data_IF_593909884654
#
_entry.id   IF_593909884654
#
_cell.length_a   1.000
_cell.length_b   1.000
_cell.length_c   1.000
_cell.angle_alpha   90.00
_cell.angle_beta   90.00
_cell.angle_gamma   90.00
#
_symmetry.space_group_name_H-M   'P 1'
#
loop_
_entity.id
_entity.type
_entity.pdbx_description
1 polymer ?
#
# COMPACT_ATOMS: atom_id res chain seq x y z
N UNK A 1 -19.14 0.08 0.30
CA UNK A 1 -18.27 -0.03 -0.64
C UNK A 1 -18.11 1.28 -0.87
N UNK A 2 -17.33 1.24 -1.37
CA UNK A 2 -16.83 2.97 -1.97
C UNK A 2 -15.48 2.43 -2.98
N UNK A 3 -15.60 3.12 -3.87
CA UNK A 3 -14.35 3.86 -5.02
C UNK A 3 -13.14 4.69 -5.10
N UNK A 4 -12.10 3.60 -4.38
CA UNK A 4 -10.68 3.89 -4.24
C UNK A 4 -10.03 4.03 -5.46
N UNK A 5 -9.29 5.01 -6.00
CA UNK A 5 -7.27 5.24 -6.53
C UNK A 5 -6.56 4.62 -5.34
N UNK A 6 -5.74 3.43 -5.38
CA UNK A 6 -5.17 2.60 -4.77
C UNK A 6 -3.59 2.69 -5.56
N UNK A 7 -2.84 3.41 -4.88
CA UNK A 7 -1.50 3.57 -5.42
C UNK A 7 -0.40 2.46 -4.39
N UNK A 8 0.04 1.38 -5.41
CA UNK A 8 0.77 0.21 -4.57
C UNK A 8 2.34 0.95 -5.03
N UNK A 9 2.89 1.12 -3.93
CA UNK A 9 4.95 1.34 -4.42
C UNK A 9 5.26 0.07 -3.85
N UNK A 10 5.97 -1.43 -4.55
CA UNK A 10 6.94 -1.71 -4.24
C UNK A 10 8.32 -1.46 -3.58
N UNK A 11 8.76 -1.70 -2.66
CA UNK A 11 9.96 -0.99 -2.16
C UNK A 11 11.38 -2.14 -1.87
N UNK A 12 11.98 -2.39 -2.42
CA UNK A 12 13.00 -3.88 -2.49
C UNK A 12 14.75 -3.45 -1.53
N UNK A 13 15.07 -3.79 -0.74
CA UNK A 13 16.30 -3.47 0.01
C UNK A 13 17.80 -3.78 -0.98
N UNK A 14 17.61 -4.46 -1.88
CA UNK A 14 18.65 -4.99 -2.84
C UNK A 14 18.59 -4.46 -3.99
N UNK A 15 18.24 -3.47 -3.98
CA UNK A 15 17.87 -2.13 -5.52
C UNK A 15 18.58 -0.92 -5.61
N UNK A 16 18.49 -0.26 -4.62
CA UNK A 16 18.88 0.72 -4.46
C UNK A 16 17.97 1.90 -4.42
N UNK A 17 17.69 3.38 -5.07
CA UNK A 17 17.05 4.16 -5.25
C UNK A 17 15.71 3.90 -6.55
N UNK A 18 16.69 2.99 -7.19
CA UNK A 18 15.90 3.03 -8.77
C UNK A 18 14.58 2.01 -8.99
N UNK A 19 14.68 0.97 -8.14
CA UNK A 19 13.08 0.54 -8.44
C UNK A 19 12.27 0.05 -7.17
N UNK A 20 11.64 1.20 -7.33
CA UNK A 20 10.42 1.35 -6.83
C UNK A 20 9.38 1.00 -7.62
N UNK A 21 8.78 -0.20 -7.53
CA UNK A 21 7.79 -0.96 -8.80
C UNK A 21 6.33 0.01 -8.22
N UNK A 22 5.86 0.77 -9.21
CA UNK A 22 4.44 1.74 -8.70
C UNK A 22 3.07 1.04 -9.80
N UNK A 23 2.28 0.56 -9.33
CA UNK A 23 0.85 0.37 -9.57
C UNK A 23 0.05 1.04 -9.64
N UNK A 24 -0.74 1.54 -10.64
CA UNK A 24 -2.46 2.34 -9.83
C UNK A 24 -3.08 1.75 -9.95
N UNK A 25 -4.08 1.06 -9.64
CA UNK A 25 -5.22 0.66 -9.89
C UNK A 25 -6.45 1.84 -9.37
N UNK A 26 -7.88 1.77 -9.97
CA UNK A 26 -9.06 1.71 -9.27
C UNK A 26 -9.87 0.63 -9.36
N UNK A 27 -10.62 0.54 -7.25
CA UNK A 27 -11.25 -0.88 -6.59
C UNK A 27 -12.15 -0.61 -6.37
N UNK A 28 -13.90 -0.85 -6.26
CA UNK A 28 -14.70 -0.83 -5.24
C UNK A 28 -14.53 -2.16 -4.12
N UNK A 29 -13.89 -1.20 -2.66
CA UNK A 29 -13.44 -2.15 -2.21
C UNK A 29 -14.27 -1.69 -0.84
N UNK A 30 -14.51 -2.46 0.18
CA UNK A 30 -15.39 -2.15 1.98
C UNK A 30 -14.08 -1.67 2.74
N UNK A 31 -12.83 -1.15 2.58
CA UNK A 31 -12.04 -0.57 3.28
C UNK A 31 -10.92 -0.65 2.71
N UNK A 32 -9.63 0.41 3.23
CA UNK A 32 -8.44 -0.02 2.63
C UNK A 32 -7.62 -1.27 3.67
N UNK A 33 -8.04 -1.35 4.78
CA UNK A 33 -7.46 -2.51 5.32
C UNK A 33 -7.94 -4.10 4.85
N UNK A 34 -9.02 -3.91 4.76
CA UNK A 34 -9.70 -5.05 3.96
C UNK A 34 -9.25 -5.19 2.63
N UNK A 35 -8.95 -4.13 2.03
CA UNK A 35 -8.16 -4.59 0.75
C UNK A 35 -6.53 -5.45 0.77
N UNK A 36 -5.70 -4.85 2.12
CA UNK A 36 -4.98 -4.87 2.07
C UNK A 36 -4.42 -6.41 3.00
N UNK A 37 -5.66 -6.81 3.55
CA UNK A 37 -5.89 -8.05 4.07
C UNK A 37 -6.04 -9.06 3.37
N UNK A 38 -6.77 -8.43 2.27
CA UNK A 38 -6.97 -10.13 1.18
C UNK A 38 -6.39 -10.15 -0.24
N UNK A 39 -5.20 -8.58 -0.37
CA UNK A 39 -4.31 -8.70 -1.57
C UNK A 39 -2.74 -8.62 -0.85
N UNK A 40 -2.45 -8.20 0.04
CA UNK A 40 -1.33 -8.18 0.72
C UNK A 40 -0.52 -9.25 1.24
N UNK A 41 0.88 -9.07 0.37
CA UNK A 41 1.70 -10.44 0.58
C UNK A 41 2.14 -10.37 2.28
N UNK A 42 2.20 -9.65 2.67
CA UNK A 42 3.23 -8.94 3.94
C UNK A 42 2.15 -8.75 5.27
N UNK A 43 2.64 -9.10 6.58
CA UNK A 43 1.79 -8.36 7.65
C UNK A 43 1.34 -6.70 7.35
N UNK A 44 0.93 -6.35 8.05
CA UNK A 44 0.95 -4.75 8.50
C UNK A 44 1.61 -4.39 9.35
N UNK A 45 2.99 -3.12 8.83
CA UNK A 45 3.22 -2.88 9.68
C UNK A 45 3.64 -1.09 10.78
N UNK A 46 2.65 -0.81 9.46
CA UNK A 46 2.03 0.71 10.35
C UNK A 46 1.07 1.23 9.23
N UNK A 47 0.06 1.95 10.36
CA UNK A 47 -1.07 2.43 9.30
C UNK A 47 -1.25 4.15 9.81
N UNK A 48 -1.32 4.90 8.65
CA UNK A 48 -1.25 6.48 8.80
C UNK A 48 -2.12 6.98 7.62
N UNK A 49 -3.03 8.17 7.95
CA UNK A 49 -3.78 9.19 7.22
C UNK A 49 -2.88 10.73 6.84
N UNK A 50 -2.03 10.75 5.46
CA UNK A 50 -2.06 11.70 5.25
C UNK A 50 -2.38 13.19 5.48
N UNK A 51 -2.16 14.64 5.28
CA UNK A 51 -2.76 15.48 5.78
C UNK A 51 -3.76 15.65 4.28
N UNK A 52 -4.20 15.04 3.37
CA UNK A 52 -4.85 15.27 2.07
C UNK A 52 -5.94 13.70 2.63
N UNK A 53 -5.89 13.49 3.50
CA UNK A 53 -7.06 12.31 3.76
C UNK A 53 -6.79 10.91 3.48
N UNK A 54 -5.73 11.03 2.66
CA UNK A 54 -5.28 9.69 2.37
C UNK A 54 -5.13 8.72 3.59
N UNK A 55 -5.46 7.36 3.23
CA UNK A 55 -5.25 6.25 3.93
C UNK A 55 -3.91 5.63 3.57
N UNK A 56 -2.86 5.30 4.26
CA UNK A 56 -1.57 4.77 3.94
C UNK A 56 -1.22 3.65 4.95
N UNK A 57 -1.36 2.29 3.84
CA UNK A 57 -0.86 1.49 4.98
C UNK A 57 0.58 0.71 4.19
N UNK A 58 1.29 0.17 5.10
CA UNK A 58 2.46 0.03 5.06
C UNK A 58 2.39 -1.54 4.99
N UNK A 59 3.01 -2.23 4.68
CA UNK A 59 3.53 -3.87 4.44
C UNK A 59 5.16 -4.24 4.46
N UNK A 60 5.38 -5.31 5.25
CA UNK A 60 6.88 -5.95 4.88
C UNK A 60 7.38 -7.43 5.58
N UNK A 61 8.37 -7.53 5.14
CA UNK A 61 8.95 -9.32 5.33
C UNK A 61 9.48 -8.97 6.49
N UNK A 62 9.81 -8.00 7.23
CA UNK A 62 10.84 -7.35 8.41
C UNK A 62 12.47 -7.44 7.96
N UNK A 63 12.48 -8.15 6.62
CA UNK A 63 14.18 -7.82 6.17
C UNK A 63 14.50 -6.80 4.82
N UNK A 64 13.71 -5.77 4.79
CA UNK A 64 13.74 -5.10 4.27
C UNK A 64 12.83 -4.40 3.11
N UNK A 65 11.53 -5.16 2.31
CA UNK A 65 11.10 -5.47 1.80
C UNK A 65 9.91 -5.09 2.23
N UNK A 66 9.48 -3.89 1.60
CA UNK A 66 8.10 -2.99 2.29
C UNK A 66 7.47 -3.08 0.82
N UNK A 67 5.44 -2.87 0.60
CA UNK A 67 4.76 -2.45 0.14
C UNK A 67 3.96 -1.54 0.71
N UNK A 68 3.76 -0.75 0.04
CA UNK A 68 3.00 0.51 0.79
C UNK A 68 2.15 1.27 0.13
N UNK A 69 0.88 1.20 0.56
CA UNK A 69 -0.32 1.05 -0.38
C UNK A 69 -0.93 2.85 0.29
N UNK A 70 -1.81 3.57 -0.54
CA UNK A 70 -1.87 4.81 -0.41
C UNK A 70 -3.30 4.45 -1.28
N UNK A 71 -4.60 5.19 -0.47
CA UNK A 71 -5.77 5.24 -1.18
C UNK A 71 -6.31 6.15 -0.71
N UNK A 72 -7.18 6.74 -1.85
CA UNK A 72 -7.58 7.90 -2.06
C UNK A 72 -9.13 7.62 -2.48
N UNK A 73 -10.57 8.19 -2.21
CA UNK A 73 -11.41 8.15 -2.38
C UNK A 73 -12.07 9.39 -3.70
#
# INVERSE_FOLDING_TARGET
>A
MKEYEIIIETINPCGGERHSQQEIIEAEIESPEAYVKQNGRFPVIDTAQNPDGDVVIVTGDGNGYMVRYTFTE
#
